data_IF_166867580987
#
_entry.id   IF_166867580987
#
_cell.length_a   1.000
_cell.length_b   1.000
_cell.length_c   1.000
_cell.angle_alpha   90.00
_cell.angle_beta   90.00
_cell.angle_gamma   90.00
#
_symmetry.space_group_name_H-M   'P 1'
#
loop_
_entity.id
_entity.type
_entity.pdbx_description
1 polymer ?
#
# COMPACT_ATOMS: atom_id res chain seq x y z
N UNK A 1 -12.77 -3.32 0.98
CA UNK A 1 -11.55 -3.77 1.57
C UNK A 1 -10.79 -5.54 0.78
N UNK A 2 -11.88 -6.22 0.61
CA UNK A 2 -11.28 -7.26 0.55
C UNK A 2 -10.66 -7.09 -1.25
N UNK A 3 -11.58 -6.81 -1.80
CA UNK A 3 -10.79 -6.28 -3.18
C UNK A 3 -9.53 -6.03 -3.17
N UNK A 4 -9.84 -5.35 -2.43
CA UNK A 4 -8.02 -4.63 -2.64
C UNK A 4 -7.32 -5.58 -1.75
N UNK A 5 -7.37 -6.52 -0.83
CA UNK A 5 -6.64 -7.67 -0.61
C UNK A 5 -6.01 -8.80 -1.78
N UNK A 6 -7.57 -9.13 -2.80
CA UNK A 6 -7.54 -10.00 -3.34
C UNK A 6 -6.65 -9.12 -4.66
N UNK A 7 -6.60 -7.99 -5.01
CA UNK A 7 -5.69 -7.36 -5.91
C UNK A 7 -4.56 -7.65 -5.82
N UNK A 8 -3.90 -7.32 -4.90
CA UNK A 8 -2.75 -7.38 -4.09
C UNK A 8 -1.90 -8.33 -3.84
N UNK A 9 -2.80 -9.67 -3.26
CA UNK A 9 -2.38 -11.22 -3.39
C UNK A 9 -2.03 -11.79 -4.43
N UNK A 10 -2.62 -10.93 -6.04
CA UNK A 10 -1.95 -11.38 -7.28
C UNK A 10 -0.38 -10.95 -7.55
N UNK A 11 -0.15 -10.18 -7.08
CA UNK A 11 1.62 -9.45 -7.44
C UNK A 11 2.35 -11.01 -5.84
N UNK A 12 2.89 -11.89 -6.75
CA UNK A 12 3.77 -12.75 -5.85
C UNK A 12 3.24 -13.69 -5.32
N UNK A 13 2.01 -14.23 -6.17
CA UNK A 13 1.16 -15.31 -5.97
C UNK A 13 2.21 -16.44 -5.62
N UNK A 14 1.89 -17.27 -4.67
CA UNK A 14 3.09 -18.77 -4.77
C UNK A 14 2.38 -19.88 -5.38
N UNK A 15 1.06 -19.91 -5.45
CA UNK A 15 0.54 -20.74 -6.10
C UNK A 15 -0.79 -21.83 -4.56
N UNK A 16 -0.30 -21.38 -3.40
CA UNK A 16 -0.44 -22.51 -2.62
C UNK A 16 -1.35 -21.07 -1.23
N UNK A 17 -1.72 -20.14 -1.53
CA UNK A 17 -2.50 -19.65 -0.36
C UNK A 17 -1.12 -18.38 -0.05
N UNK A 18 0.26 -18.77 -0.57
CA UNK A 18 1.18 -17.89 0.24
C UNK A 18 1.61 -16.59 -0.60
N UNK A 19 2.57 -15.76 0.05
CA UNK A 19 2.97 -14.75 -1.11
C UNK A 19 3.98 -14.71 -0.78
N UNK A 20 4.64 -14.78 -2.27
CA UNK A 20 6.51 -14.25 -1.98
C UNK A 20 6.73 -13.28 -2.84
N UNK A 21 6.36 -12.17 -2.12
CA UNK A 21 7.34 -10.54 -2.63
C UNK A 21 8.11 -9.37 -2.06
N UNK A 22 9.37 -10.76 -2.40
CA UNK A 22 10.75 -9.74 -1.82
C UNK A 22 10.72 -7.97 -2.32
N UNK A 23 11.07 -7.54 -0.81
CA UNK A 23 11.21 -6.31 -1.13
C UNK A 23 12.08 -5.77 -2.13
N UNK A 24 11.69 -4.50 -3.38
CA UNK A 24 12.20 -4.44 -4.30
C UNK A 24 12.48 -5.39 -5.26
N UNK A 25 11.39 -6.91 -5.11
CA UNK A 25 11.33 -7.47 -5.75
C UNK A 25 10.31 -7.08 -7.53
N UNK A 26 10.17 -7.44 -9.06
CA UNK A 26 9.92 -6.98 -9.49
C UNK A 26 8.16 -7.03 -8.95
N UNK A 27 7.83 -8.27 -8.48
CA UNK A 27 6.13 -8.32 -7.51
C UNK A 27 6.16 -7.17 -6.57
N UNK A 28 6.78 -6.99 -6.09
CA UNK A 28 6.90 -5.96 -4.98
C UNK A 28 7.19 -4.02 -5.53
N UNK A 29 7.79 -3.91 -6.94
CA UNK A 29 7.61 -3.08 -7.86
C UNK A 29 5.77 -2.86 -8.37
N UNK A 30 5.31 -4.18 -8.78
CA UNK A 30 3.66 -4.07 -9.04
C UNK A 30 2.97 -3.64 -8.15
N UNK A 31 3.19 -4.48 -7.10
CA UNK A 31 2.06 -3.89 -5.78
C UNK A 31 2.51 -2.40 -5.23
N UNK A 32 3.92 -1.81 -5.50
CA UNK A 32 3.59 -0.61 -5.35
C UNK A 32 3.31 0.52 -6.39
N UNK A 33 3.55 0.17 -7.63
CA UNK A 33 2.82 0.86 -8.78
C UNK A 33 1.26 0.81 -8.58
N UNK A 34 0.64 -0.20 -8.06
CA UNK A 34 -0.80 -0.17 -7.67
C UNK A 34 -1.52 0.44 -6.77
N UNK A 35 -0.64 0.58 -5.80
CA UNK A 35 -0.77 1.45 -4.47
C UNK A 35 -0.80 2.79 -5.24
N UNK A 36 0.25 3.20 -5.76
CA UNK A 36 0.70 4.82 -6.55
C UNK A 36 -0.29 5.54 -7.04
N UNK A 37 -0.75 4.44 -7.88
CA UNK A 37 -1.91 4.37 -8.99
C UNK A 37 -3.43 4.87 -8.50
N UNK A 38 -3.60 4.22 -7.41
CA UNK A 38 -5.06 4.08 -6.56
C UNK A 38 -4.98 5.70 -5.59
N UNK A 39 -3.70 5.53 -4.82
CA UNK A 39 -3.75 7.02 -4.35
C UNK A 39 -3.70 8.13 -5.34
N UNK A 40 -2.84 8.06 -6.17
CA UNK A 40 -2.72 9.25 -7.34
C UNK A 40 -4.21 9.59 -7.64
N UNK A 41 -5.37 8.55 -7.77
CA UNK A 41 -6.72 8.65 -8.69
C UNK A 41 -7.39 9.48 -7.60
N UNK A 42 -6.99 9.35 -6.03
CA UNK A 42 -8.02 10.22 -4.99
C UNK A 42 -7.55 11.54 -4.98
N UNK A 43 -6.53 11.73 -5.41
CA UNK A 43 -5.72 13.39 -5.28
C UNK A 43 -4.57 13.28 -4.42
N UNK A 44 -4.18 12.24 -3.74
CA UNK A 44 -2.96 11.90 -2.75
C UNK A 44 -1.57 12.46 -3.90
N UNK A 45 -1.00 13.04 -2.84
CA UNK A 45 0.45 13.40 -3.70
C UNK A 45 1.38 12.11 -3.46
N UNK A 46 2.40 11.41 -4.14
CA UNK A 46 3.64 9.99 -3.78
C UNK A 46 4.98 10.92 -3.70
N UNK A 47 4.86 10.54 -2.77
CA UNK A 47 6.46 10.70 -2.30
C UNK A 47 7.17 9.49 -1.64
N UNK A 48 8.68 9.36 -2.30
CA UNK A 48 8.96 7.65 -2.04
C UNK A 48 11.15 8.32 -1.22
N UNK A 49 11.07 7.97 -0.41
CA UNK A 49 12.31 8.34 1.01
C UNK A 49 13.83 7.47 0.22
N UNK A 50 14.54 7.91 0.70
CA UNK A 50 16.08 7.38 0.31
C UNK A 50 15.77 6.17 0.73
N UNK A 51 14.87 5.31 1.78
CA UNK A 51 14.76 3.98 2.14
C UNK A 51 13.63 3.36 1.41
N UNK A 52 13.23 3.83 -0.09
CA UNK A 52 12.32 2.97 -0.41
C UNK A 52 11.12 3.52 -0.20
N UNK A 53 10.54 4.21 1.20
CA UNK A 53 9.32 4.04 1.80
C UNK A 53 8.93 4.87 1.07
N UNK A 54 7.07 4.75 0.46
CA UNK A 54 6.71 5.54 -0.16
C UNK A 54 4.98 5.96 0.48
N UNK A 55 5.09 7.23 0.38
CA UNK A 55 4.21 7.99 0.93
C UNK A 55 2.96 8.73 0.23
N UNK A 56 1.70 8.44 0.74
CA UNK A 56 0.37 8.76 -0.22
C UNK A 56 -0.03 9.85 0.72
N UNK A 57 -0.07 10.99 0.42
CA UNK A 57 -0.14 12.56 1.21
C UNK A 57 -1.43 12.68 0.95
N UNK A 58 -2.73 12.74 1.47
CA UNK A 58 -3.91 14.07 0.89
C UNK A 58 -3.58 15.61 1.94
N UNK A 59 -3.60 16.76 1.41
CA UNK A 59 -3.54 17.73 2.15
C UNK A 59 -5.06 17.68 2.93
N UNK A 60 -4.58 18.36 4.31
CA UNK A 60 -5.82 18.61 5.04
C UNK A 60 -6.65 19.85 4.74
N UNK A 61 -7.38 20.64 5.74
CA UNK A 61 -8.23 21.89 5.67
C UNK A 61 -7.21 22.78 6.12
N UNK A 62 -6.64 22.56 6.64
CA UNK A 62 -5.18 23.39 7.88
C UNK A 62 -3.65 22.66 7.54
N UNK A 63 -3.23 24.15 7.00
CA UNK A 63 -1.84 24.16 6.31
C UNK A 63 -0.50 23.83 7.38
N UNK A 64 -1.28 24.01 8.60
CA UNK A 64 -0.24 24.14 9.85
C UNK A 64 -0.67 22.98 10.74
N UNK A 65 -1.56 21.85 10.37
CA UNK A 65 -2.08 20.76 11.52
C UNK A 65 -1.09 19.62 11.10
N UNK A 66 -0.58 18.77 12.54
CA UNK A 66 -0.01 18.54 12.10
C UNK A 66 -0.46 17.03 11.23
N UNK A 67 0.42 16.13 10.93
CA UNK A 67 0.25 14.98 10.00
C UNK A 67 -0.21 14.09 10.94
N UNK A 68 -1.04 13.35 10.77
CA UNK A 68 -1.61 11.85 10.80
C UNK A 68 -1.08 10.65 9.95
N UNK A 69 -0.40 9.71 10.50
CA UNK A 69 0.46 9.00 9.29
C UNK A 69 -0.06 7.41 9.77
N UNK A 70 -0.19 6.72 8.79
CA UNK A 70 -0.89 5.45 9.08
C UNK A 70 0.29 4.79 7.92
N UNK A 71 0.52 3.39 8.60
CA UNK A 71 0.83 2.77 7.24
C UNK A 71 0.84 0.69 7.99
N UNK A 72 2.07 0.17 6.57
CA UNK A 72 2.54 -1.14 7.32
C UNK A 72 3.17 -1.22 5.93
N UNK A 73 3.68 -2.59 5.61
CA UNK A 73 4.70 -2.66 4.68
C UNK A 73 4.06 -3.96 3.53
N UNK A 74 4.37 -3.85 2.50
CA UNK A 74 3.87 -4.80 1.18
C UNK A 74 4.67 -5.88 0.99
N UNK A 75 5.90 -5.59 1.48
CA UNK A 75 6.91 -7.20 1.53
C UNK A 75 6.18 -8.20 2.19
N UNK A 76 7.11 -9.24 1.92
CA UNK A 76 6.49 -10.97 2.43
C UNK A 76 7.81 -11.28 2.11
N UNK A 77 7.96 -12.67 3.30
CA UNK A 77 8.72 -13.22 3.57
C UNK A 77 8.51 -14.01 2.48
N UNK A 78 8.85 -15.39 2.27
CA UNK A 78 8.97 -16.81 1.10
C UNK A 78 8.01 -17.41 1.35
N UNK A 79 6.16 -17.36 0.44
CA UNK A 79 5.74 -17.70 0.95
C UNK A 79 4.88 -17.07 2.49
N UNK A 80 4.87 -15.90 2.22
CA UNK A 80 4.43 -15.15 3.39
C UNK A 80 2.84 -15.56 3.36
N UNK A 81 2.33 -14.58 4.42
CA UNK A 81 0.78 -14.65 5.15
C UNK A 81 0.10 -13.71 4.25
N UNK A 82 -0.83 -14.05 3.09
CA UNK A 82 -1.46 -13.15 2.47
C UNK A 82 -2.04 -11.53 3.30
N UNK A 83 -2.27 -11.98 4.53
CA UNK A 83 -2.71 -10.36 5.27
C UNK A 83 -1.33 -9.62 5.94
N UNK A 84 -0.26 -10.37 6.13
CA UNK A 84 0.76 -10.10 6.89
C UNK A 84 1.41 -8.77 6.04
N UNK A 85 1.12 -7.79 7.09
CA UNK A 85 1.31 -5.90 6.45
C UNK A 85 0.42 -5.49 5.26
N UNK A 86 0.44 -6.31 4.21
CA UNK A 86 -1.33 -5.75 3.54
C UNK A 86 -2.42 -5.33 4.30
N UNK A 87 -2.47 -5.84 5.33
CA UNK A 87 -4.04 -6.04 5.93
C UNK A 87 -3.86 -4.37 6.27
N UNK A 88 -2.40 -3.94 7.02
CA UNK A 88 -2.48 -2.51 7.16
C UNK A 88 -2.17 -1.63 5.99
N UNK A 89 -1.97 -1.89 5.17
CA UNK A 89 -1.24 -0.90 4.07
C UNK A 89 -3.06 -0.77 3.40
N UNK A 90 -3.72 -1.85 2.74
CA UNK A 90 -5.19 -1.96 2.42
C UNK A 90 -6.57 -1.26 3.47
N UNK A 91 -5.70 -1.09 4.94
CA UNK A 91 -7.05 -0.33 5.98
C UNK A 91 -6.54 0.93 5.88
N UNK A 92 -5.68 1.62 5.55
CA UNK A 92 -4.74 2.98 5.69
C UNK A 92 -5.21 4.02 4.13
N UNK A 93 -5.30 2.53 2.99
CA UNK A 93 -5.95 3.06 1.65
C UNK A 93 -7.46 3.26 1.75
N UNK A 94 -8.12 2.56 2.29
CA UNK A 94 -9.62 2.66 3.05
C UNK A 94 -10.24 3.66 3.61
N UNK A 95 -9.20 4.95 4.73
CA UNK A 95 -9.54 5.35 5.71
C UNK A 95 -8.87 6.86 4.58
N UNK A 96 -7.89 6.74 3.49
CA UNK A 96 -7.87 7.99 2.64
C UNK A 96 -9.04 7.91 1.95
N UNK A 97 -9.24 6.85 0.72
CA UNK A 97 -10.51 6.68 0.11
C UNK A 97 -11.60 7.60 0.62
N UNK A 98 -11.82 6.97 2.02
CA UNK A 98 -12.84 7.81 2.33
C UNK A 98 -13.11 9.09 2.88
N UNK A 99 -12.04 9.44 3.53
CA UNK A 99 -12.06 10.87 3.82
C UNK A 99 -11.52 11.53 2.88
N UNK A 100 -11.15 11.25 1.71
CA UNK A 100 -11.34 11.93 0.11
C UNK A 100 -12.62 12.27 -0.57
N UNK A 101 -13.48 11.44 -0.07
CA UNK A 101 -14.83 11.43 -0.64
C UNK A 101 -15.53 12.94 -0.27
#
# INVERSE_FOLDING_TARGET
MKDKIETFSKFGDAGHGGITRYSLSPEAIQARNEFRRRMEAIGATIEVDDVACMYATLPGSDPDAKRIVMGSHVDSVKNGGNYDGILGVMSAMEVLETVAE
#
